data_IF_092086212168
#
_entry.id   IF_092086212168
#
_cell.length_a   1.000
_cell.length_b   1.000
_cell.length_c   1.000
_cell.angle_alpha   90.00
_cell.angle_beta   90.00
_cell.angle_gamma   90.00
#
_symmetry.space_group_name_H-M   'P 1'
#
loop_
_entity.id
_entity.type
_entity.pdbx_description
1 polymer ?
#
# COMPACT_ATOMS: atom_id res chain seq x y z
N UNK A 1 0.13 -6.59 6.49
CA UNK A 1 0.20 -7.87 6.82
C UNK A 1 -1.01 -8.58 6.70
N UNK A 2 -1.45 -9.43 5.86
CA UNK A 2 -2.86 -9.99 6.00
C UNK A 2 -3.04 -11.39 6.18
N UNK A 3 -4.35 -11.57 7.28
CA UNK A 3 -5.11 -12.84 6.69
C UNK A 3 -5.06 -13.72 5.83
N UNK A 4 -4.91 -14.56 5.90
CA UNK A 4 -4.83 -15.89 4.89
C UNK A 4 -6.07 -17.18 4.88
N UNK A 5 -7.29 -16.64 5.25
CA UNK A 5 -8.29 -17.61 5.53
C UNK A 5 -8.71 -18.60 4.61
N UNK A 6 -8.14 -18.70 3.49
CA UNK A 6 -8.49 -19.16 2.12
C UNK A 6 -7.28 -20.17 1.97
N UNK A 7 -6.25 -20.35 3.03
CA UNK A 7 -4.79 -21.22 3.54
C UNK A 7 -5.62 -22.49 3.63
N UNK A 8 -5.22 -23.39 2.38
CA UNK A 8 -5.68 -24.93 2.06
C UNK A 8 -5.70 -26.33 3.33
N UNK A 9 -4.99 -25.70 3.94
CA UNK A 9 -4.67 -26.61 5.32
C UNK A 9 -3.96 -26.45 6.29
N UNK A 10 -4.75 -25.07 6.74
CA UNK A 10 -4.67 -24.85 7.73
C UNK A 10 -5.45 -23.61 8.34
N UNK A 11 -5.78 -23.27 9.33
CA UNK A 11 -6.58 -22.22 10.04
C UNK A 11 -5.61 -21.55 10.65
N UNK A 12 -6.29 -19.89 10.59
CA UNK A 12 -5.15 -18.96 11.17
C UNK A 12 -4.09 -18.56 10.93
N UNK A 13 -3.85 -18.35 9.41
CA UNK A 13 -2.62 -17.89 8.46
C UNK A 13 -2.92 -16.66 8.49
N UNK A 14 -1.58 -16.15 8.61
CA UNK A 14 -1.64 -14.63 7.80
C UNK A 14 0.37 -14.38 7.13
N UNK A 15 0.12 -13.80 6.51
CA UNK A 15 1.02 -13.36 6.01
C UNK A 15 2.16 -12.39 6.15
N UNK A 16 3.09 -11.99 5.86
CA UNK A 16 4.12 -11.06 6.46
C UNK A 16 5.06 -10.80 5.31
N UNK A 17 4.82 -9.74 4.31
CA UNK A 17 5.08 -8.81 3.14
C UNK A 17 6.69 -7.88 3.77
N UNK A 18 7.52 -8.40 3.45
CA UNK A 18 8.94 -7.04 3.99
C UNK A 18 9.15 -5.85 2.70
N UNK A 19 9.78 -4.35 3.14
CA UNK A 19 10.07 -3.85 2.53
C UNK A 19 10.71 -4.31 1.41
N UNK A 20 11.82 -5.79 1.45
CA UNK A 20 12.49 -6.48 0.45
C UNK A 20 12.16 -7.46 -0.62
N UNK A 21 11.10 -7.43 -0.40
CA UNK A 21 10.26 -7.98 -1.49
C UNK A 21 10.01 -9.86 -0.95
N UNK A 22 10.34 -10.05 0.51
CA UNK A 22 10.17 -11.17 0.78
C UNK A 22 8.56 -11.39 1.61
N UNK A 23 8.27 -13.09 1.58
CA UNK A 23 6.81 -12.89 2.17
C UNK A 23 7.44 -14.37 2.81
N UNK A 24 6.51 -14.07 4.60
CA UNK A 24 6.33 -15.26 4.95
C UNK A 24 5.50 -15.66 5.87
N UNK A 25 4.63 -17.18 6.22
CA UNK A 25 3.28 -17.75 6.49
C UNK A 25 3.78 -17.69 7.56
N UNK A 26 3.09 -17.09 8.56
CA UNK A 26 2.80 -17.42 10.16
C UNK A 26 1.76 -18.31 10.22
N UNK A 27 1.78 -18.99 11.51
CA UNK A 27 0.35 -19.43 12.09
C UNK A 27 0.06 -19.17 13.68
N UNK A 28 -0.93 -18.76 13.69
CA UNK A 28 -1.21 -18.10 14.96
C UNK A 28 -2.04 -19.57 15.90
N UNK A 29 -2.12 -19.67 16.65
CA UNK A 29 -2.95 -20.60 17.72
C UNK A 29 -4.87 -20.31 17.59
N UNK A 30 -4.87 -19.00 17.44
CA UNK A 30 -6.51 -18.75 17.12
C UNK A 30 -6.71 -17.36 16.29
N UNK A 31 -7.92 -17.23 16.07
CA UNK A 31 -8.10 -15.90 15.62
C UNK A 31 -7.71 -15.30 16.44
N UNK A 32 -8.10 -14.80 17.57
CA UNK A 32 -7.48 -13.45 18.43
C UNK A 32 -6.03 -13.39 18.33
N UNK A 33 -5.28 -14.56 18.56
CA UNK A 33 -3.71 -14.30 18.84
C UNK A 33 -3.36 -13.88 16.75
N UNK A 34 -4.01 -14.19 16.14
CA UNK A 34 -3.72 -13.82 14.56
C UNK A 34 -3.89 -12.24 14.53
N UNK A 35 -5.17 -11.79 15.25
CA UNK A 35 -5.48 -10.41 14.83
C UNK A 35 -4.74 -9.50 16.25
N UNK A 36 -3.90 -9.87 17.31
CA UNK A 36 -2.97 -9.61 17.86
C UNK A 36 -1.77 -9.52 17.09
N UNK A 37 -1.52 -9.90 16.60
CA UNK A 37 -0.32 -10.23 15.91
C UNK A 37 -0.18 -9.07 14.90
N UNK A 38 -0.86 -9.47 14.01
CA UNK A 38 -1.38 -8.26 13.10
C UNK A 38 -0.98 -6.83 13.52
N UNK A 39 -1.81 -6.68 14.74
CA UNK A 39 -2.42 -5.12 15.38
C UNK A 39 -0.39 -4.74 16.02
N UNK A 40 -0.01 -5.73 16.71
CA UNK A 40 1.36 -5.59 17.10
C UNK A 40 2.15 -5.13 16.15
N UNK A 41 2.46 -5.98 15.32
CA UNK A 41 3.58 -5.47 14.37
C UNK A 41 2.93 -4.31 13.54
N UNK A 42 1.85 -3.99 13.06
CA UNK A 42 1.33 -2.83 12.25
C UNK A 42 1.82 -1.57 13.60
N UNK A 43 1.36 -1.80 14.83
CA UNK A 43 1.54 -1.08 15.51
C UNK A 43 3.06 -0.56 15.59
N UNK A 44 3.91 -1.56 15.77
CA UNK A 44 5.57 -1.48 16.05
C UNK A 44 5.97 -0.69 14.46
N UNK A 45 5.62 -1.21 13.55
CA UNK A 45 6.03 -0.39 12.57
C UNK A 45 5.66 1.32 12.03
N UNK A 46 3.91 1.25 12.28
CA UNK A 46 3.58 3.06 12.82
C UNK A 46 4.64 3.60 13.54
N UNK A 47 4.74 3.53 14.91
CA UNK A 47 5.95 4.03 15.88
C UNK A 47 7.26 3.99 15.11
N UNK A 48 7.31 3.02 14.29
CA UNK A 48 9.10 3.40 13.67
C UNK A 48 8.82 4.64 12.47
N UNK A 49 8.39 4.47 11.59
CA UNK A 49 7.55 5.18 10.74
C UNK A 49 7.57 6.74 11.55
N UNK A 50 6.47 7.11 12.60
CA UNK A 50 6.77 8.41 13.21
C UNK A 50 7.86 8.78 13.54
N UNK A 51 9.12 7.80 14.15
CA UNK A 51 10.34 7.94 14.62
C UNK A 51 11.42 8.40 13.74
N UNK A 52 11.26 7.61 12.48
CA UNK A 52 12.09 8.27 11.61
C UNK A 52 12.07 9.23 11.00
N UNK A 53 10.76 10.02 10.95
CA UNK A 53 10.62 11.31 10.66
C UNK A 53 10.29 12.29 11.85
N UNK A 54 10.87 12.05 13.26
CA UNK A 54 11.12 13.13 14.03
C UNK A 54 9.74 13.53 14.79
N UNK A 55 8.64 12.41 14.53
CA UNK A 55 7.32 13.28 14.71
C UNK A 55 6.90 12.39 16.38
N UNK A 56 6.39 12.80 17.15
CA UNK A 56 5.56 12.00 18.09
C UNK A 56 4.13 11.89 17.58
N UNK A 57 3.33 12.43 17.17
CA UNK A 57 1.78 12.27 16.81
C UNK A 57 2.04 11.37 15.73
N UNK A 58 1.53 9.90 16.07
CA UNK A 58 1.89 8.89 15.25
C UNK A 58 0.82 8.87 13.87
N UNK A 59 -0.79 8.67 14.64
CA UNK A 59 -1.83 9.20 14.12
C UNK A 59 -1.83 10.08 12.97
N UNK A 60 -1.43 11.15 13.81
CA UNK A 60 -1.93 12.55 12.86
C UNK A 60 -0.72 12.40 11.75
N UNK A 61 1.12 11.96 11.80
CA UNK A 61 1.45 11.86 10.38
C UNK A 61 0.39 10.73 9.74
N UNK A 62 -0.14 9.54 10.09
CA UNK A 62 0.01 8.56 9.30
C UNK A 62 -1.27 9.54 8.42
N UNK A 63 -2.48 9.88 8.66
CA UNK A 63 -3.19 10.62 8.13
C UNK A 63 -3.12 11.70 7.36
N UNK A 64 -1.73 12.35 7.46
CA UNK A 64 -1.28 13.44 6.70
C UNK A 64 -0.91 12.96 5.29
N UNK A 65 0.10 11.99 5.68
CA UNK A 65 0.66 10.54 4.71
C UNK A 65 -0.15 10.08 3.71
N UNK A 66 -1.20 9.72 4.38
CA UNK A 66 -2.35 9.06 3.29
C UNK A 66 -2.93 9.43 2.70
N UNK A 67 -3.43 11.39 3.16
CA UNK A 67 -4.13 12.42 2.47
C UNK A 67 -2.85 13.05 1.36
N UNK A 68 -1.71 12.78 1.85
CA UNK A 68 -0.39 12.88 0.70
C UNK A 68 -0.76 12.08 -0.56
N UNK A 69 -0.69 10.79 0.06
CA UNK A 69 -0.55 9.43 -1.35
C UNK A 69 -1.47 10.08 -1.88
N UNK A 70 -2.79 9.80 -1.57
CA UNK A 70 -4.13 9.75 -2.28
C UNK A 70 -4.13 11.20 -3.15
N UNK A 71 -3.80 12.35 -3.00
CA UNK A 71 -3.64 13.56 -3.86
C UNK A 71 -2.34 13.15 -5.11
N UNK A 72 -1.46 12.51 -5.04
CA UNK A 72 -0.47 11.87 -5.55
C UNK A 72 -1.03 11.11 -6.71
N UNK A 73 -1.85 10.02 -6.14
CA UNK A 73 -2.34 8.93 -6.53
C UNK A 73 -3.37 9.80 -7.99
N UNK A 74 -4.75 10.11 -7.05
CA UNK A 74 -5.07 11.55 -8.42
C UNK A 74 -4.31 11.82 -9.17
N UNK A 75 -3.49 12.79 -9.07
CA UNK A 75 -2.74 13.72 -10.13
C UNK A 75 -2.15 12.29 -10.72
N UNK A 76 -1.29 11.55 -10.78
CA UNK A 76 -0.96 10.45 -11.61
C UNK A 76 -1.67 9.54 -12.34
N UNK A 77 -2.92 9.35 -12.13
CA UNK A 77 -3.97 8.54 -12.80
C UNK A 77 -4.49 9.56 -13.53
N UNK A 78 -4.43 11.19 -13.40
CA UNK A 78 -5.24 11.68 -14.21
C UNK A 78 -3.96 12.28 -15.39
N UNK A 79 -2.50 12.30 -14.78
CA UNK A 79 -1.93 12.44 -16.08
C UNK A 79 -1.94 10.94 -16.97
N UNK A 80 -1.64 9.55 -16.65
CA UNK A 80 -1.86 8.53 -17.34
C UNK A 80 -2.78 8.01 -18.15
N UNK A 81 -4.17 9.00 -17.59
CA UNK A 81 -5.46 9.34 -18.57
C UNK A 81 -5.74 10.02 -19.94
N UNK A 82 -4.79 11.09 -19.20
CA UNK A 82 -4.07 12.27 -20.07
C UNK A 82 -3.13 12.06 -21.03
N UNK A 83 -1.93 10.88 -21.03
CA UNK A 83 -1.73 10.24 -22.02
C UNK A 83 -1.71 8.88 -23.01
N UNK A 84 -3.05 8.34 -21.68
CA UNK A 84 -3.50 7.65 -23.33
C UNK A 84 -4.58 8.09 -24.29
N UNK A 85 -5.51 9.36 -23.69
CA UNK A 85 -5.95 9.92 -24.57
C UNK A 85 -5.37 10.60 -26.23
N UNK A 86 -4.24 11.66 -25.53
CA UNK A 86 -3.42 11.60 -26.88
C UNK A 86 -2.62 10.08 -27.73
N UNK A 87 -2.10 9.56 -26.93
CA UNK A 87 -2.05 8.11 -27.71
C UNK A 87 -2.85 7.69 -28.51
N UNK A 88 -4.29 7.95 -28.89
CA UNK A 88 -5.19 7.81 -29.48
C UNK A 88 -5.38 8.82 -30.58
N UNK A 89 -4.59 9.55 -30.86
CA UNK A 89 -4.71 11.07 -31.60
C UNK A 89 -3.38 11.17 -32.45
N UNK A 90 -2.15 10.87 -31.43
CA UNK A 90 -0.94 10.82 -32.33
C UNK A 90 -0.51 9.87 -33.16
N UNK A 91 0.05 10.47 -34.47
CA UNK A 91 0.48 9.56 -35.85
C UNK A 91 1.91 9.25 -35.90
N UNK A 92 2.61 10.64 -34.67
CA UNK A 92 4.36 10.33 -34.99
C UNK A 92 4.52 9.29 -34.22
N UNK A 93 5.57 8.31 -34.77
CA UNK A 93 6.04 7.23 -34.17
C UNK A 93 6.76 7.43 -32.72
N UNK A 94 7.36 8.23 -33.03
CA UNK A 94 8.38 9.40 -31.77
C UNK A 94 7.48 9.37 -30.22
N UNK A 95 6.59 10.22 -30.49
CA UNK A 95 5.85 10.61 -29.68
C UNK A 95 4.68 9.99 -29.08
N UNK A 96 4.37 8.55 -29.85
CA UNK A 96 4.16 7.31 -29.45
C UNK A 96 4.63 6.75 -28.53
N UNK A 97 6.10 6.46 -28.65
CA UNK A 97 6.69 5.98 -27.72
C UNK A 97 6.85 6.54 -26.91
N UNK A 98 7.24 7.89 -27.01
CA UNK A 98 7.37 8.65 -25.80
C UNK A 98 6.49 8.33 -24.63
N UNK A 99 4.70 8.62 -25.25
CA UNK A 99 3.83 8.49 -24.52
C UNK A 99 3.85 7.18 -23.87
N UNK A 100 3.63 6.05 -24.53
CA UNK A 100 4.10 4.81 -23.92
C UNK A 100 4.90 4.10 -23.08
N UNK A 101 6.15 5.12 -23.11
CA UNK A 101 7.13 4.84 -21.61
C UNK A 101 6.57 5.99 -20.60
N UNK A 102 5.86 6.99 -20.90
CA UNK A 102 5.43 7.84 -19.82
C UNK A 102 4.55 7.07 -19.31
N UNK A 103 3.40 6.14 -19.89
CA UNK A 103 1.93 5.75 -19.60
C UNK A 103 2.76 4.28 -18.81
N UNK A 104 3.59 3.59 -18.82
CA UNK A 104 4.64 2.39 -18.16
C UNK A 104 4.61 2.82 -16.87
N UNK A 105 5.70 4.23 -17.16
CA UNK A 105 6.50 4.78 -15.95
C UNK A 105 5.46 4.85 -15.19
N UNK A 106 4.18 5.60 -15.21
CA UNK A 106 2.99 6.11 -14.52
C UNK A 106 2.23 4.78 -14.12
N UNK A 107 2.05 3.49 -14.52
CA UNK A 107 1.35 2.15 -13.71
C UNK A 107 2.50 1.74 -13.04
N UNK A 108 3.82 1.80 -12.84
CA UNK A 108 4.70 1.11 -12.17
C UNK A 108 4.89 1.80 -10.99
N UNK A 109 4.35 3.58 -10.68
CA UNK A 109 4.36 4.60 -10.13
C UNK A 109 2.68 4.11 -9.43
N UNK A 110 1.98 4.01 -9.83
CA UNK A 110 1.14 4.38 -9.52
C UNK A 110 0.81 2.71 -8.50
N UNK A 111 1.09 1.98 -8.79
CA UNK A 111 1.17 0.38 -7.93
C UNK A 111 2.14 0.77 -6.67
N UNK A 112 2.95 1.35 -6.78
CA UNK A 112 3.86 1.51 -6.11
C UNK A 112 2.74 2.52 -4.91
N UNK A 113 2.67 3.44 -5.04
CA UNK A 113 1.68 4.39 -4.31
C UNK A 113 0.32 3.66 -3.74
N UNK A 114 0.08 3.17 -4.04
CA UNK A 114 -1.01 1.86 -4.05
C UNK A 114 -1.24 1.04 -2.72
N UNK A 115 0.14 0.62 -2.80
CA UNK A 115 1.07 -0.19 -1.98
C UNK A 115 1.48 0.65 -0.14
N UNK A 116 1.77 1.41 -1.16
CA UNK A 116 2.16 2.63 0.09
C UNK A 116 1.16 3.37 1.11
N UNK A 117 0.11 3.52 0.42
CA UNK A 117 -0.97 3.99 0.85
C UNK A 117 -1.76 2.94 1.62
N UNK A 118 -1.85 1.87 0.73
CA UNK A 118 -2.60 0.03 1.62
C UNK A 118 -1.84 0.13 3.16
N UNK A 119 -0.27 0.03 3.15
CA UNK A 119 0.43 0.14 4.45
C UNK A 119 -0.02 0.80 5.06
N UNK A 120 0.19 2.16 4.76
CA UNK A 120 -0.14 2.81 5.77
C UNK A 120 -1.52 3.09 6.12
N UNK A 121 -2.79 2.75 5.72
CA UNK A 121 -3.62 2.48 6.70
C UNK A 121 -4.51 1.16 6.98
N UNK A 122 -3.09 0.28 7.11
CA UNK A 122 -3.14 -1.01 7.87
C UNK A 122 -2.58 -0.57 8.83
N UNK A 123 -1.67 0.25 9.12
CA UNK A 123 -1.18 1.00 10.56
C UNK A 123 -1.74 1.75 11.00
N UNK A 124 -2.83 2.45 10.42
CA UNK A 124 -4.01 3.28 11.20
C UNK A 124 -4.85 3.11 11.84
N UNK A 125 -5.52 1.79 11.00
CA UNK A 125 -6.71 0.58 11.26
C UNK A 125 -6.05 0.08 12.61
N UNK A 126 -5.07 -0.81 12.73
CA UNK A 126 -4.24 -1.28 13.60
C UNK A 126 -4.04 -0.37 15.39
N UNK A 127 -4.00 0.90 14.85
CA UNK A 127 -3.84 1.92 16.43
C UNK A 127 -5.18 2.55 16.48
N UNK A 128 -6.06 2.34 15.81
CA UNK A 128 -7.47 2.67 16.17
C UNK A 128 -8.72 1.31 16.53
N UNK A 129 -7.69 0.20 16.32
CA UNK A 129 -8.84 -0.95 16.28
C UNK A 129 -9.53 -1.06 15.51
N UNK A 130 -10.00 -0.54 14.55
CA UNK A 130 -10.84 -0.35 13.51
C UNK A 130 -9.89 -1.51 12.31
N UNK A 131 -11.21 -2.33 11.36
CA UNK A 131 -10.85 -3.19 9.92
C UNK A 131 -10.04 -3.01 9.16
N UNK A 132 -9.29 -3.70 8.83
CA UNK A 132 -8.22 -3.37 8.07
C UNK A 132 -8.86 -2.91 6.39
N UNK A 133 -7.98 -2.13 5.99
CA UNK A 133 -8.35 -1.61 4.42
C UNK A 133 -8.44 -3.33 3.16
N UNK A 134 -9.39 -3.29 2.19
CA UNK A 134 -9.49 -4.66 1.71
C UNK A 134 -8.42 -4.62 0.78
N UNK A 135 -8.22 -5.99 1.12
CA UNK A 135 -6.50 -6.31 -0.03
C UNK A 135 -6.92 -5.37 -1.42
#
# INVERSE_FOLDING_TARGET
MQPIPEHPKRDFIFCLSTAFGDAYLFQAPCQVELENWINSIHSACAAAFARHRGKTGTLHLLQEEIFRLEKEIESDSRMKHMAELQLTVVADADSRSSLTGQISQWEENLERLHCEQFRLRCYMSSLQNSELPNP
#
